data_IF_440730226518
#
_entry.id   IF_440730226518
#
_cell.length_a   1.000
_cell.length_b   1.000
_cell.length_c   1.000
_cell.angle_alpha   90.00
_cell.angle_beta   90.00
_cell.angle_gamma   90.00
#
_symmetry.space_group_name_H-M   'P 1'
#
loop_
_entity.id
_entity.type
_entity.pdbx_description
1 polymer ?
#
# COMPACT_ATOMS: atom_id res chain seq x y z
N UNK A 1 -3.73 -11.94 1.64
CA UNK A 1 -2.72 -11.60 2.78
C UNK A 1 -2.99 -12.09 4.49
N UNK A 2 -2.19 -13.25 4.25
CA UNK A 2 -2.15 -13.80 6.31
C UNK A 2 -1.97 -12.31 6.83
N UNK A 3 -2.33 -12.28 8.26
CA UNK A 3 -1.97 -10.73 9.44
C UNK A 3 -0.53 -11.59 9.78
N UNK A 4 0.69 -11.63 9.69
CA UNK A 4 2.04 -12.15 10.26
C UNK A 4 1.68 -11.46 11.42
N UNK A 5 1.52 -12.12 12.60
CA UNK A 5 1.81 -11.79 14.21
C UNK A 5 3.21 -11.71 14.50
N UNK A 6 3.48 -10.38 14.80
CA UNK A 6 4.93 -10.39 16.03
C UNK A 6 4.11 -10.17 17.25
N UNK A 7 5.26 -11.28 17.81
CA UNK A 7 5.88 -11.58 19.14
C UNK A 7 6.58 -10.61 19.37
N UNK A 8 6.07 -10.47 21.01
CA UNK A 8 6.96 -9.35 22.20
C UNK A 8 8.27 -10.41 22.70
N UNK A 9 9.19 -11.62 21.67
CA UNK A 9 10.13 -12.00 21.63
C UNK A 9 11.51 -11.85 20.75
N UNK A 10 12.38 -11.15 21.35
CA UNK A 10 13.16 -10.23 20.94
C UNK A 10 13.82 -11.57 20.38
N UNK A 11 14.30 -11.45 18.53
CA UNK A 11 15.64 -12.29 17.91
C UNK A 11 16.71 -11.52 17.45
N UNK A 12 17.59 -12.32 18.20
CA UNK A 12 19.12 -11.96 18.26
C UNK A 12 19.96 -12.21 16.78
N UNK A 13 21.12 -12.21 16.96
CA UNK A 13 22.00 -12.37 15.74
C UNK A 13 21.90 -13.72 15.79
N UNK A 14 22.62 -14.52 17.11
CA UNK A 14 21.83 -15.78 17.17
C UNK A 14 21.32 -16.52 16.49
N UNK A 15 19.46 -16.28 16.90
CA UNK A 15 18.48 -16.44 16.33
C UNK A 15 18.25 -16.08 14.79
N UNK A 16 19.32 -15.22 13.91
CA UNK A 16 18.82 -15.21 12.81
C UNK A 16 20.03 -16.33 11.94
N UNK A 17 20.97 -16.63 12.77
CA UNK A 17 22.06 -17.43 11.85
C UNK A 17 21.33 -18.69 11.78
N UNK A 18 20.48 -19.60 12.90
CA UNK A 18 19.75 -20.70 13.08
C UNK A 18 18.73 -20.26 12.41
N UNK A 19 17.80 -19.51 12.19
CA UNK A 19 16.47 -20.02 11.73
C UNK A 19 16.33 -18.96 10.53
N UNK A 20 17.99 -18.25 10.14
CA UNK A 20 17.49 -17.57 8.76
C UNK A 20 18.01 -17.81 7.90
N UNK A 21 17.34 -17.60 6.17
CA UNK A 21 17.94 -18.04 5.21
C UNK A 21 18.11 -16.68 4.48
N UNK A 22 17.43 -15.99 4.66
CA UNK A 22 17.54 -14.85 3.80
C UNK A 22 16.82 -13.68 4.56
N UNK A 23 17.59 -12.58 4.46
CA UNK A 23 16.99 -11.15 5.04
C UNK A 23 16.76 -9.81 3.90
N UNK A 24 15.77 -8.95 4.12
CA UNK A 24 15.53 -7.78 3.83
C UNK A 24 15.79 -6.51 5.23
N UNK A 25 16.20 -6.07 4.12
CA UNK A 25 16.94 -4.70 4.44
C UNK A 25 15.62 -3.62 4.56
N UNK A 26 15.82 -2.33 5.06
CA UNK A 26 14.81 -1.39 4.98
C UNK A 26 14.74 -0.19 3.39
N UNK A 27 16.10 -0.79 3.43
CA UNK A 27 16.45 -0.20 1.65
C UNK A 27 16.08 -0.72 0.46
N UNK A 28 15.68 -1.80 1.00
CA UNK A 28 14.74 -3.01 0.21
C UNK A 28 16.08 -4.00 -0.53
N UNK A 29 17.03 -4.21 -0.15
CA UNK A 29 18.20 -4.71 -0.16
C UNK A 29 17.88 -6.34 0.12
N UNK A 30 17.91 -7.19 -0.72
CA UNK A 30 17.87 -8.90 -0.21
C UNK A 30 19.57 -9.31 -0.30
N UNK A 31 19.60 -10.17 1.38
CA UNK A 31 20.74 -10.50 1.46
C UNK A 31 20.48 -12.31 1.72
N UNK A 32 21.32 -13.20 1.57
CA UNK A 32 21.26 -14.76 2.25
C UNK A 32 22.54 -14.39 3.26
N UNK A 33 21.81 -15.33 3.85
CA UNK A 33 22.52 -15.38 5.46
C UNK A 33 23.58 -16.73 5.24
N UNK A 34 24.88 -16.77 5.56
CA UNK A 34 25.55 -17.63 5.22
C UNK A 34 26.59 -17.79 6.74
N UNK A 35 26.35 -18.36 8.01
CA UNK A 35 26.84 -18.00 8.97
C UNK A 35 26.64 -17.09 9.76
N UNK A 36 28.05 -16.12 9.98
CA UNK A 36 28.13 -14.99 10.38
C UNK A 36 28.14 -13.98 8.95
N UNK A 37 28.09 -14.10 7.97
CA UNK A 37 28.41 -13.55 6.62
C UNK A 37 27.31 -12.74 6.17
N UNK A 38 26.56 -11.87 5.26
CA UNK A 38 25.37 -11.48 4.37
C UNK A 38 25.80 -11.27 3.18
N UNK A 39 25.39 -12.49 2.18
CA UNK A 39 26.06 -11.71 0.91
C UNK A 39 24.58 -11.25 0.02
N UNK A 40 24.66 -10.11 -0.47
CA UNK A 40 23.66 -9.13 -1.17
C UNK A 40 23.10 -10.08 -2.34
N UNK A 41 22.08 -10.29 -2.74
CA UNK A 41 21.95 -11.54 -3.67
C UNK A 41 22.00 -10.65 -5.21
N UNK A 42 22.34 -9.54 -5.62
CA UNK A 42 22.39 -9.25 -6.49
C UNK A 42 23.86 -9.03 -7.16
N UNK A 43 24.44 -8.11 -5.67
CA UNK A 43 25.88 -7.56 -5.90
C UNK A 43 26.85 -8.50 -5.74
N UNK A 44 26.87 -9.76 -4.88
CA UNK A 44 27.25 -10.61 -4.31
C UNK A 44 28.33 -10.16 -3.43
N UNK A 45 28.10 -8.86 -2.42
CA UNK A 45 29.04 -8.00 -2.09
C UNK A 45 28.49 -8.54 -0.27
N UNK A 46 29.66 -8.98 0.10
CA UNK A 46 29.84 -9.21 1.48
C UNK A 46 29.38 -8.71 2.54
N UNK A 47 28.89 -8.68 3.80
CA UNK A 47 28.68 -8.06 4.78
C UNK A 47 28.82 -8.85 6.21
N UNK A 48 29.24 -8.36 7.37
CA UNK A 48 28.56 -9.07 8.65
C UNK A 48 27.48 -8.56 9.13
N UNK A 49 27.11 -10.11 9.42
CA UNK A 49 25.79 -9.93 9.93
C UNK A 49 25.32 -8.86 11.03
N UNK A 50 26.51 -8.87 12.16
CA UNK A 50 26.20 -7.79 13.15
C UNK A 50 25.81 -5.77 12.54
N UNK A 51 26.92 -5.75 11.67
CA UNK A 51 26.78 -4.85 10.65
C UNK A 51 25.14 -4.30 10.18
N UNK A 52 25.14 -5.40 9.95
CA UNK A 52 23.17 -5.24 8.80
C UNK A 52 22.34 -5.36 9.77
N UNK A 53 22.81 -6.25 10.82
CA UNK A 53 21.29 -6.45 12.11
C UNK A 53 20.27 -5.19 12.46
N UNK A 54 20.90 -4.24 12.51
CA UNK A 54 20.26 -2.74 12.42
C UNK A 54 19.14 -2.18 11.89
N UNK A 55 19.44 -3.00 10.03
CA UNK A 55 18.32 -2.41 9.33
C UNK A 55 17.75 -3.73 9.07
N UNK A 56 17.90 -4.78 9.30
CA UNK A 56 16.98 -6.10 9.08
C UNK A 56 15.40 -5.45 9.14
N UNK A 57 14.40 -5.57 8.19
CA UNK A 57 13.47 -5.71 8.18
C UNK A 57 12.89 -6.87 8.84
N UNK A 58 13.04 -7.52 7.90
CA UNK A 58 12.46 -8.76 7.85
C UNK A 58 13.58 -9.98 7.48
N UNK A 59 13.46 -11.02 8.18
CA UNK A 59 14.02 -12.34 8.29
C UNK A 59 12.92 -13.75 7.94
N UNK A 60 13.36 -14.31 6.65
CA UNK A 60 13.22 -15.54 6.26
C UNK A 60 13.58 -16.47 6.59
N UNK A 61 12.46 -17.92 6.35
CA UNK A 61 13.21 -19.40 6.82
C UNK A 61 13.75 -19.59 5.14
N UNK A 62 14.12 -21.06 4.58
CA UNK A 62 14.90 -21.49 3.32
C UNK A 62 13.07 -21.41 2.60
N UNK A 63 11.88 -21.80 3.51
CA UNK A 63 10.61 -22.06 2.67
C UNK A 63 10.54 -20.37 2.05
N UNK A 64 10.81 -19.33 2.75
CA UNK A 64 10.55 -18.00 2.32
C UNK A 64 9.38 -17.44 3.37
N UNK A 65 9.38 -18.52 4.37
CA UNK A 65 8.44 -17.59 5.25
C UNK A 65 9.03 -16.71 6.24
N UNK A 66 8.11 -15.86 6.44
CA UNK A 66 8.75 -14.53 7.37
C UNK A 66 8.97 -14.77 8.92
N UNK A 67 10.11 -15.25 9.45
CA UNK A 67 10.31 -16.18 10.97
C UNK A 67 10.64 -15.03 11.81
N UNK A 68 11.50 -13.53 11.24
CA UNK A 68 11.36 -12.80 12.54
C UNK A 68 11.18 -10.61 11.40
N UNK A 69 10.59 -10.25 11.95
CA UNK A 69 9.67 -8.85 11.59
C UNK A 69 10.30 -7.98 12.95
N UNK A 70 10.54 -7.02 12.34
CA UNK A 70 10.68 -5.16 12.77
C UNK A 70 9.78 -4.25 12.17
N UNK A 71 9.00 -4.12 13.39
CA UNK A 71 7.61 -2.99 13.18
C UNK A 71 8.07 -2.02 12.41
N UNK A 72 9.31 -0.97 13.16
CA UNK A 72 9.50 -0.04 12.37
C UNK A 72 11.14 -0.16 12.21
N UNK A 73 12.16 0.97 11.65
CA UNK A 73 13.55 0.63 11.61
C UNK A 73 14.40 0.95 12.50
N UNK A 74 13.68 1.74 13.91
CA UNK A 74 14.43 2.09 15.29
C UNK A 74 13.61 1.09 16.41
N UNK A 75 12.80 0.10 16.06
CA UNK A 75 12.44 -1.13 16.88
C UNK A 75 12.93 -2.17 17.22
N UNK A 76 13.48 -3.26 18.07
CA UNK A 76 13.88 -4.59 18.17
C UNK A 76 13.25 -5.31 17.14
N UNK A 77 14.43 -6.18 16.79
CA UNK A 77 13.53 -7.36 15.81
C UNK A 77 13.07 -8.70 16.43
N UNK A 78 11.50 -8.54 16.34
CA UNK A 78 11.19 -9.89 16.97
C UNK A 78 10.70 -10.87 16.43
N UNK A 79 10.87 -12.24 16.86
CA UNK A 79 10.02 -13.08 16.22
C UNK A 79 8.69 -13.33 15.95
N UNK A 80 8.08 -13.88 14.81
CA UNK A 80 7.04 -14.03 14.72
C UNK A 80 5.99 -15.16 14.81
N UNK A 81 5.00 -15.60 14.83
CA UNK A 81 4.38 -16.64 15.28
C UNK A 81 4.62 -17.97 14.37
N UNK A 82 4.99 -17.59 13.30
CA UNK A 82 5.52 -18.82 12.14
C UNK A 82 6.85 -19.26 12.73
N UNK A 83 7.67 -18.48 13.24
CA UNK A 83 9.13 -19.04 13.99
C UNK A 83 8.46 -20.36 15.15
N UNK A 84 7.65 -20.15 15.67
CA UNK A 84 7.25 -21.45 16.90
C UNK A 84 6.26 -22.13 16.67
N UNK A 85 5.16 -22.11 15.62
CA UNK A 85 3.92 -22.47 15.66
C UNK A 85 4.65 -24.41 14.84
N UNK A 86 4.43 -25.06 15.11
CA UNK A 86 4.51 -26.85 14.57
C UNK A 86 3.36 -26.44 13.24
N UNK A 87 4.05 -27.09 12.26
CA UNK A 87 3.38 -27.52 10.88
C UNK A 87 2.17 -28.15 10.97
N UNK A 88 0.98 -27.37 10.57
CA UNK A 88 -0.25 -27.62 9.80
C UNK A 88 -1.16 -27.16 11.57
N UNK A 89 -2.05 -25.72 11.50
CA UNK A 89 -3.11 -26.01 11.06
C UNK A 89 -4.01 -26.86 10.72
N UNK A 90 -4.24 -28.17 10.92
CA UNK A 90 -5.33 -28.41 10.60
C UNK A 90 -6.71 -27.88 10.61
N UNK A 91 -7.16 -27.33 9.37
CA UNK A 91 -8.07 -26.64 9.09
C UNK A 91 -9.55 -28.06 9.32
N UNK A 92 -9.91 -27.43 10.28
CA UNK A 92 -10.79 -28.62 10.98
C UNK A 92 -12.06 -28.28 9.41
N UNK A 93 -12.20 -29.61 8.43
CA UNK A 93 -13.25 -29.32 7.18
C UNK A 93 -14.29 -28.84 7.63
N UNK A 94 -15.03 -29.26 9.41
CA UNK A 94 -16.22 -29.23 9.52
C UNK A 94 -16.46 -27.51 9.44
N UNK A 95 -17.18 -26.98 8.31
CA UNK A 95 -17.90 -25.93 8.20
C UNK A 95 -19.18 -26.25 8.19
N UNK A 96 -19.69 -25.76 9.82
CA UNK A 96 -21.15 -25.47 9.83
C UNK A 96 -22.05 -24.63 9.11
N UNK A 97 -23.18 -25.81 8.90
CA UNK A 97 -24.08 -25.05 7.59
C UNK A 97 -24.79 -23.79 8.41
N UNK A 98 -24.54 -22.30 7.83
CA UNK A 98 -25.25 -21.47 8.27
C UNK A 98 -26.90 -21.72 8.23
N UNK A 99 -27.09 -21.39 9.27
CA UNK A 99 -28.41 -21.44 9.85
C UNK A 99 -28.44 -20.03 8.60
N UNK A 100 -29.65 -20.53 7.97
CA UNK A 100 -30.19 -18.92 6.97
C UNK A 100 -30.94 -18.33 8.15
N UNK A 101 -30.13 -17.31 8.57
CA UNK A 101 -31.12 -16.01 9.30
C UNK A 101 -32.05 -15.79 8.43
N UNK A 102 -33.45 -15.99 8.98
CA UNK A 102 -34.38 -15.75 9.29
C UNK A 102 -34.91 -14.04 8.97
N UNK A 103 -34.66 -13.60 8.18
CA UNK A 103 -34.69 -12.33 7.66
C UNK A 103 -35.59 -11.58 7.61
N UNK A 104 -35.68 -10.86 9.33
CA UNK A 104 -36.95 -10.35 10.01
C UNK A 104 -35.76 -8.72 10.45
N UNK A 105 -35.72 -8.25 9.18
CA UNK A 105 -35.64 -6.69 9.55
C UNK A 105 -35.59 -5.70 7.71
N UNK A 106 -35.88 -5.39 7.69
CA UNK A 106 -35.32 -4.57 6.55
C UNK A 106 -34.11 -4.00 7.05
N UNK A 107 -32.59 -4.28 6.12
CA UNK A 107 -32.06 -3.78 6.33
C UNK A 107 -31.86 -2.12 6.39
N UNK A 108 -31.39 -1.41 6.97
CA UNK A 108 -31.25 0.16 7.03
C UNK A 108 -30.80 0.48 5.35
N UNK A 109 -31.38 1.32 4.96
CA UNK A 109 -30.51 1.39 3.84
C UNK A 109 -29.12 1.67 3.86
N UNK A 110 -27.36 1.53 3.75
CA UNK A 110 -26.76 1.87 4.22
C UNK A 110 -26.69 3.47 3.29
N UNK A 111 -26.87 4.81 3.88
CA UNK A 111 -26.01 5.56 2.85
C UNK A 111 -24.48 5.28 2.37
N UNK A 112 -24.44 4.96 1.34
CA UNK A 112 -22.95 5.28 0.16
C UNK A 112 -22.99 7.10 0.36
N UNK A 113 -22.18 7.39 1.12
CA UNK A 113 -21.52 8.33 1.35
C UNK A 113 -20.07 7.86 -0.05
N UNK A 114 -20.83 7.91 -1.29
CA UNK A 114 -19.57 7.89 -2.41
C UNK A 114 -19.24 9.34 -2.49
N UNK A 115 -17.99 9.93 -2.14
CA UNK A 115 -17.64 10.72 -2.38
C UNK A 115 -17.40 10.81 -4.23
N UNK A 116 -18.32 11.68 -4.30
CA UNK A 116 -18.61 12.02 -6.24
C UNK A 116 -16.63 12.53 -6.47
N UNK A 117 -16.50 12.02 -7.63
CA UNK A 117 -15.17 11.87 -8.03
C UNK A 117 -15.43 12.80 -9.24
N UNK A 118 -15.03 13.99 -8.47
CA UNK A 118 -14.88 15.76 -8.97
C UNK A 118 -14.66 14.96 -10.46
N UNK A 119 -14.98 15.47 -11.42
CA UNK A 119 -14.63 15.19 -12.90
C UNK A 119 -13.52 16.43 -12.93
N UNK A 120 -12.66 16.02 -13.05
CA UNK A 120 -11.04 17.09 -13.71
C UNK A 120 -10.58 16.85 -14.93
N UNK A 121 -10.78 17.33 -15.35
CA UNK A 121 -10.32 18.03 -17.14
C UNK A 121 -8.58 18.61 -16.97
N UNK A 122 -8.09 18.40 -17.80
CA UNK A 122 -6.40 18.56 -17.87
C UNK A 122 -6.86 19.75 -18.96
N UNK A 123 -5.76 21.35 -18.48
CA UNK A 123 -5.96 22.44 -19.23
C UNK A 123 -5.71 22.09 -20.67
N UNK A 124 -4.71 21.32 -20.94
CA UNK A 124 -4.61 20.87 -22.19
C UNK A 124 -6.01 20.82 -23.15
N UNK A 125 -6.56 19.55 -22.69
CA UNK A 125 -8.05 19.01 -23.07
C UNK A 125 -8.92 20.30 -24.05
N UNK A 126 -8.90 21.07 -22.53
CA UNK A 126 -9.65 22.59 -23.28
C UNK A 126 -9.20 23.52 -24.22
N UNK A 127 -8.14 23.40 -24.78
CA UNK A 127 -7.24 23.98 -25.97
C UNK A 127 -6.86 25.70 -25.70
N UNK A 128 -6.98 25.61 -24.27
CA UNK A 128 -6.63 27.43 -23.86
C UNK A 128 -5.09 27.39 -22.93
N UNK A 129 -4.18 28.44 -23.89
CA UNK A 129 -3.12 28.62 -23.11
C UNK A 129 -3.35 29.18 -21.63
N UNK A 130 -3.82 30.06 -21.49
CA UNK A 130 -3.87 30.41 -19.88
C UNK A 130 -5.18 30.62 -19.27
N UNK A 131 -4.62 30.37 -17.75
CA UNK A 131 -5.51 29.94 -17.18
C UNK A 131 -7.08 31.22 -17.05
N UNK A 132 -6.57 32.55 -16.75
CA UNK A 132 -7.47 33.93 -16.64
C UNK A 132 -8.40 33.41 -17.93
N UNK A 133 -8.10 33.31 -18.59
CA UNK A 133 -8.79 33.27 -20.17
C UNK A 133 -9.94 31.97 -20.00
N UNK A 134 -9.41 30.99 -20.09
CA UNK A 134 -10.69 29.81 -19.52
C UNK A 134 -11.29 29.92 -18.13
N UNK A 135 -10.99 30.79 -17.23
CA UNK A 135 -11.76 31.17 -15.94
C UNK A 135 -12.59 32.29 -16.44
N UNK A 136 -12.17 33.42 -17.11
CA UNK A 136 -12.93 34.63 -17.45
C UNK A 136 -14.63 33.94 -18.43
N UNK A 137 -14.13 32.50 -19.76
CA UNK A 137 -15.31 31.92 -20.13
C UNK A 137 -16.21 31.32 -19.71
N UNK A 138 -15.32 30.09 -18.82
CA UNK A 138 -16.55 29.49 -17.70
C UNK A 138 -17.45 30.23 -16.92
N UNK A 139 -16.56 31.02 -16.50
CA UNK A 139 -18.03 32.10 -15.38
C UNK A 139 -18.97 32.88 -16.23
N UNK A 140 -18.28 33.13 -17.69
CA UNK A 140 -19.28 34.17 -18.42
C UNK A 140 -20.76 33.19 -18.74
N UNK A 141 -20.42 31.71 -19.00
CA UNK A 141 -20.77 30.43 -19.27
C UNK A 141 -21.84 30.01 -18.28
N UNK A 142 -21.61 30.59 -16.77
CA UNK A 142 -22.72 30.47 -16.18
C UNK A 142 -21.89 29.46 -14.65
N UNK A 143 -20.59 29.27 -14.68
CA UNK A 143 -19.87 28.36 -13.51
C UNK A 143 -20.02 29.39 -12.47
N UNK A 144 -20.37 28.73 -11.46
CA UNK A 144 -20.78 29.40 -10.02
C UNK A 144 -19.13 29.49 -9.38
N UNK A 145 -18.56 28.40 -9.63
CA UNK A 145 -17.07 28.20 -9.22
C UNK A 145 -15.98 27.66 -10.32
N UNK A 146 -14.67 27.78 -10.02
CA UNK A 146 -14.05 27.51 -11.17
C UNK A 146 -12.72 27.14 -10.08
N UNK A 147 -12.16 26.39 -10.22
CA UNK A 147 -10.90 25.46 -9.27
C UNK A 147 -9.79 24.62 -10.14
N UNK A 148 -8.74 25.52 -9.92
CA UNK A 148 -7.28 24.63 -10.84
C UNK A 148 -6.82 23.97 -9.08
N UNK A 149 -5.97 23.02 -9.81
CA UNK A 149 -5.52 22.05 -8.84
C UNK A 149 -4.12 21.48 -10.14
N UNK A 150 -2.72 21.41 -9.54
CA UNK A 150 -1.59 21.53 -9.98
C UNK A 150 -1.26 19.93 -9.87
N UNK A 151 -1.26 18.85 -11.17
CA UNK A 151 -1.11 17.33 -10.52
C UNK A 151 -0.12 17.31 -11.49
N UNK A 152 0.57 15.66 -11.05
CA UNK A 152 1.15 15.67 -11.60
C UNK A 152 1.24 15.40 -13.56
N UNK A 153 0.07 15.36 -13.98
CA UNK A 153 -0.33 15.18 -15.45
C UNK A 153 -0.13 16.59 -16.24
N UNK A 154 -0.65 18.06 -15.34
CA UNK A 154 -0.68 19.18 -15.66
C UNK A 154 -1.85 20.04 -14.60
N UNK A 155 -2.01 21.13 -15.08
CA UNK A 155 -2.65 21.76 -14.40
C UNK A 155 -4.37 21.06 -14.74
N UNK A 156 -5.12 21.11 -13.83
CA UNK A 156 -6.17 20.32 -13.59
C UNK A 156 -7.21 21.07 -13.53
N UNK A 157 -8.43 21.45 -14.31
CA UNK A 157 -9.66 22.23 -14.12
C UNK A 157 -10.65 21.81 -13.56
N UNK A 158 -11.45 22.27 -12.82
CA UNK A 158 -12.80 21.77 -12.03
C UNK A 158 -13.80 22.91 -12.08
N UNK A 159 -14.42 22.74 -12.85
CA UNK A 159 -15.99 23.79 -12.44
C UNK A 159 -17.55 23.36 -12.19
N UNK A 160 -17.99 24.15 -11.08
CA UNK A 160 -19.27 23.59 -11.15
C UNK A 160 -20.23 24.67 -11.32
N UNK A 161 -21.14 24.00 -12.09
CA UNK A 161 -21.85 22.78 -12.64
C UNK A 161 -20.51 22.12 -13.47
N UNK A 162 -20.36 20.84 -12.76
CA UNK A 162 -19.58 19.85 -14.27
C UNK A 162 -20.02 20.15 -15.31
N UNK A 163 -21.16 20.46 -16.43
CA UNK A 163 -21.56 20.37 -17.26
C UNK A 163 -21.26 21.27 -18.02
N UNK A 164 -20.35 22.74 -17.67
CA UNK A 164 -20.23 23.72 -18.29
C UNK A 164 -18.54 23.21 -19.24
N UNK A 165 -17.80 22.62 -18.38
CA UNK A 165 -17.02 22.49 -18.50
C UNK A 165 -17.12 21.27 -19.69
N UNK A 166 -17.62 20.41 -19.95
CA UNK A 166 -18.50 18.40 -20.58
C UNK A 166 -18.49 19.66 -21.90
N UNK A 167 -19.71 20.56 -21.74
CA UNK A 167 -20.14 21.18 -22.67
C UNK A 167 -19.22 22.08 -23.67
N UNK A 168 -18.04 22.91 -23.06
CA UNK A 168 -16.81 23.20 -23.41
C UNK A 168 -15.76 22.50 -24.51
N UNK A 169 -15.67 21.30 -24.06
CA UNK A 169 -14.98 20.24 -24.51
C UNK A 169 -15.87 19.45 -25.94
N UNK A 170 -16.97 19.27 -25.50
CA UNK A 170 -17.77 18.59 -26.37
C UNK A 170 -17.86 19.78 -27.91
N UNK A 171 -17.90 20.87 -27.69
CA UNK A 171 -17.85 21.87 -28.83
C UNK A 171 -16.34 21.76 -29.32
N UNK A 172 -15.22 21.69 -28.92
CA UNK A 172 -14.51 21.36 -29.60
C UNK A 172 -13.62 20.45 -30.16
N UNK A 173 -14.53 19.27 -30.02
CA UNK A 173 -14.09 17.83 -31.01
C UNK A 173 -15.18 17.96 -32.10
#
# INVERSE_FOLDING_TARGET
MSKIQVLDKRMTEKDVIEYGASIRTFDGSTYKVSGYECIHEVFNTKRYLPECYKDIRNVKNSEGVIVGKRKNAHTKLCFTSAAFEPVKKESSTYSRPKLQRRIAKPMRPKQKNSRVKKVSVLLQETGYADLNALKGVLLARGAKEVRFYRTKAGIAVVSHPDRILKDLISEKQ
#
